data_IF_478325625404
#
_entry.id   IF_478325625404
#
_cell.length_a   1.000
_cell.length_b   1.000
_cell.length_c   1.000
_cell.angle_alpha   90.00
_cell.angle_beta   90.00
_cell.angle_gamma   90.00
#
_symmetry.space_group_name_H-M   'P 1'
#
loop_
_entity.id
_entity.type
_entity.pdbx_description
1 polymer ?
#
# COMPACT_ATOMS: atom_id res chain seq x y z
N UNK A 1 6.51 -14.31 27.75
CA UNK A 1 5.56 -13.21 27.11
C UNK A 1 5.84 -11.83 27.48
N UNK A 2 5.40 -10.75 26.58
CA UNK A 2 4.93 -9.76 26.89
C UNK A 2 4.37 -8.58 28.08
N UNK A 3 4.58 -8.61 29.04
CA UNK A 3 3.24 -7.65 30.05
C UNK A 3 3.20 -6.09 30.33
N UNK A 4 2.25 -6.01 30.50
CA UNK A 4 1.83 -4.60 30.51
C UNK A 4 2.75 -3.52 31.93
N UNK A 5 2.82 -4.65 32.72
CA UNK A 5 4.22 -3.98 33.97
C UNK A 5 5.95 -4.29 33.67
N UNK A 6 5.70 -5.26 32.63
CA UNK A 6 7.04 -5.76 32.00
C UNK A 6 6.60 -5.88 30.76
N UNK A 7 7.08 -4.88 29.48
CA UNK A 7 7.18 -4.96 28.87
C UNK A 7 8.41 -5.34 27.74
N UNK A 8 8.18 -6.30 27.37
CA UNK A 8 9.51 -6.82 26.68
C UNK A 8 9.01 -6.45 24.76
N UNK A 9 9.96 -5.25 24.58
CA UNK A 9 10.10 -4.26 23.72
C UNK A 9 10.88 -4.80 22.23
N UNK A 10 10.63 -5.16 21.37
CA UNK A 10 11.55 -5.53 20.30
C UNK A 10 12.22 -4.11 19.43
N UNK A 11 13.71 -4.62 19.04
CA UNK A 11 14.02 -2.98 18.20
C UNK A 11 13.09 -3.02 16.97
N UNK A 12 12.40 -1.69 16.20
CA UNK A 12 12.07 -1.37 15.03
C UNK A 12 13.08 -2.29 14.66
N UNK A 13 12.07 -2.52 13.16
CA UNK A 13 12.99 -2.80 11.85
C UNK A 13 13.15 -1.77 11.08
N UNK A 14 14.33 -1.14 10.97
CA UNK A 14 14.54 -0.56 9.97
C UNK A 14 13.95 -0.57 8.62
N UNK A 15 12.66 -0.20 8.13
CA UNK A 15 12.01 -0.54 6.62
C UNK A 15 12.48 0.55 5.79
N UNK A 16 12.99 -0.02 4.40
CA UNK A 16 13.81 0.59 3.61
C UNK A 16 12.26 1.43 2.74
N UNK A 17 13.04 2.82 2.18
CA UNK A 17 12.14 3.72 1.93
C UNK A 17 11.59 3.43 -0.04
N UNK A 18 10.49 3.30 -0.10
CA UNK A 18 10.03 3.21 -1.79
C UNK A 18 10.18 4.37 -2.59
N UNK A 19 10.74 3.71 -3.23
CA UNK A 19 11.90 4.40 -4.40
C UNK A 19 11.01 5.10 -5.26
N UNK A 20 9.72 3.90 -6.43
CA UNK A 20 8.95 4.17 -6.82
C UNK A 20 7.34 4.37 -7.19
N UNK A 21 7.30 6.26 -7.42
CA UNK A 21 6.18 6.72 -7.33
C UNK A 21 5.44 5.23 -8.52
N UNK A 22 4.00 5.39 -8.56
CA UNK A 22 3.14 4.95 -9.93
C UNK A 22 1.89 5.06 -9.61
N UNK A 23 1.36 6.50 -10.56
CA UNK A 23 0.24 6.55 -10.79
C UNK A 23 -1.10 5.49 -10.76
N UNK A 24 -2.20 5.47 -9.79
CA UNK A 24 -3.00 4.27 -9.76
C UNK A 24 -4.59 4.83 -9.82
N UNK A 25 -5.34 4.51 -11.01
CA UNK A 25 -6.67 4.92 -11.06
C UNK A 25 -7.56 3.95 -10.79
N UNK A 26 -8.72 3.78 -10.45
CA UNK A 26 -9.78 2.85 -11.04
C UNK A 26 -10.38 2.30 -12.39
N UNK A 27 -10.65 1.62 -13.18
CA UNK A 27 -10.96 1.54 -14.23
C UNK A 27 -12.35 2.06 -14.71
N UNK A 28 -12.88 1.97 -13.90
CA UNK A 28 -14.26 2.73 -13.72
C UNK A 28 -14.76 3.71 -12.42
N UNK A 29 -15.61 4.71 -11.95
CA UNK A 29 -15.79 5.61 -11.62
C UNK A 29 -16.31 4.73 -10.40
N UNK A 30 -17.12 3.59 -10.44
CA UNK A 30 -17.94 2.64 -9.27
C UNK A 30 -16.88 1.77 -8.48
N UNK A 31 -15.92 2.11 -9.26
CA UNK A 31 -14.68 1.03 -8.54
C UNK A 31 -13.34 1.58 -8.20
N UNK A 32 -14.29 3.07 -7.66
CA UNK A 32 -12.95 4.03 -6.89
C UNK A 32 -13.11 3.70 -5.04
N UNK A 33 -14.07 3.16 -4.75
CA UNK A 33 -14.01 3.04 -3.38
C UNK A 33 -13.48 1.62 -2.80
N UNK A 34 -14.22 1.02 -4.45
CA UNK A 34 -13.18 -0.72 -3.72
C UNK A 34 -11.53 -0.35 -4.00
N UNK A 35 -10.90 0.06 -4.68
CA UNK A 35 -9.70 0.91 -4.85
C UNK A 35 -9.48 1.27 -3.92
N UNK A 36 -9.68 2.45 -3.23
CA UNK A 36 -9.15 2.60 -2.14
C UNK A 36 -9.61 1.97 -0.65
N UNK A 37 -10.33 1.21 -0.58
CA UNK A 37 -10.39 -0.23 0.30
C UNK A 37 -9.35 -1.09 0.41
N UNK A 38 -8.87 -1.19 -0.97
CA UNK A 38 -7.66 -2.59 -1.68
C UNK A 38 -6.66 -2.22 -1.15
N UNK A 39 -6.33 -0.85 -1.84
CA UNK A 39 -5.03 -0.27 -0.80
C UNK A 39 -4.60 -0.01 0.35
N UNK A 40 -5.66 0.27 1.39
CA UNK A 40 -5.20 0.61 2.75
C UNK A 40 -5.35 -0.74 3.57
N UNK A 41 -6.12 -1.83 2.78
CA UNK A 41 -5.64 -3.22 3.36
C UNK A 41 -4.36 -3.79 3.18
N UNK A 42 -3.58 -3.29 1.46
CA UNK A 42 -2.35 -3.65 0.97
C UNK A 42 -1.35 -2.91 2.01
N UNK A 43 -1.27 -1.90 2.12
CA UNK A 43 -0.95 -1.14 3.63
C UNK A 43 -0.71 -1.53 4.38
N UNK A 44 -1.90 -2.06 5.09
CA UNK A 44 -1.74 -2.63 6.39
C UNK A 44 -1.06 -4.13 6.54
N UNK A 45 -1.38 -4.80 5.38
CA UNK A 45 -0.02 -6.13 4.65
C UNK A 45 1.36 -6.06 4.78
N UNK A 46 1.59 -4.58 3.82
CA UNK A 46 2.75 -4.51 3.78
C UNK A 46 3.23 -3.11 4.23
N UNK A 47 4.21 -2.81 5.00
CA UNK A 47 4.89 -1.35 5.41
C UNK A 47 5.78 -0.90 5.16
N UNK A 48 6.31 -1.43 3.59
CA UNK A 48 7.21 -1.35 3.21
C UNK A 48 6.67 -0.25 2.04
N UNK A 49 4.90 -0.22 2.04
CA UNK A 49 4.44 0.22 0.75
C UNK A 49 3.40 1.45 1.32
N UNK A 50 3.39 2.57 0.61
CA UNK A 50 2.90 3.98 0.95
C UNK A 50 2.02 4.23 -0.33
N UNK A 51 1.09 5.10 0.20
CA UNK A 51 -0.15 4.99 -0.50
C UNK A 51 -0.08 7.14 -0.40
N UNK A 52 -0.22 8.02 -1.33
CA UNK A 52 -0.61 9.20 -1.41
C UNK A 52 -1.51 9.96 -2.14
N UNK A 53 -2.24 10.88 -1.92
CA UNK A 53 -3.37 11.53 -2.56
C UNK A 53 -2.39 13.28 -2.92
N UNK A 54 -1.74 13.00 -4.19
CA UNK A 54 -0.97 14.14 -5.10
C UNK A 54 -2.05 15.26 -5.00
N UNK A 55 -2.33 16.17 -4.39
CA UNK A 55 -2.87 17.72 -4.50
C UNK A 55 -3.04 18.39 -5.69
N UNK A 56 -1.95 18.22 -6.24
CA UNK A 56 -1.53 18.67 -7.60
C UNK A 56 -2.18 18.19 -8.62
N UNK A 57 -1.92 17.16 -9.08
CA UNK A 57 -2.30 16.19 -10.16
C UNK A 57 -3.74 15.21 -9.94
N UNK A 58 -4.13 15.10 -8.63
CA UNK A 58 -5.84 14.64 -8.11
C UNK A 58 -5.62 13.53 -8.25
N UNK A 59 -4.38 12.80 -8.24
CA UNK A 59 -4.13 11.31 -8.50
C UNK A 59 -3.82 10.45 -7.04
N UNK A 60 -4.38 9.39 -7.41
CA UNK A 60 -3.55 7.97 -5.66
C UNK A 60 -2.00 7.80 -6.41
N UNK A 61 -0.92 7.93 -5.88
CA UNK A 61 -0.11 7.50 -6.05
C UNK A 61 0.46 6.38 -5.13
N UNK A 62 0.92 5.40 -5.81
CA UNK A 62 0.97 4.46 -5.24
C UNK A 62 2.84 4.30 -5.27
N UNK A 63 3.11 4.30 -4.09
CA UNK A 63 4.93 3.82 -3.78
C UNK A 63 5.26 2.67 -3.38
N UNK A 64 6.55 2.31 -4.30
CA UNK A 64 6.66 0.71 -3.85
C UNK A 64 8.34 0.70 -3.67
N UNK A 65 8.98 -0.54 -3.90
CA UNK A 65 10.12 -0.67 -3.65
C UNK A 65 10.81 -0.35 -5.13
N UNK A 66 10.20 -0.90 -6.16
CA UNK A 66 10.53 -0.90 -7.45
C UNK A 66 9.75 -2.10 -8.54
N UNK A 67 9.84 -2.01 -9.63
CA UNK A 67 9.06 -2.53 -10.43
C UNK A 67 8.44 -4.26 -10.44
N UNK A 68 9.73 -4.89 -10.04
CA UNK A 68 9.02 -6.01 -9.72
C UNK A 68 7.86 -6.02 -8.32
N UNK A 69 8.19 -5.20 -7.42
CA UNK A 69 7.07 -5.03 -6.43
C UNK A 69 6.01 -4.57 -6.91
N UNK A 70 6.16 -3.25 -7.87
CA UNK A 70 4.42 -3.13 -8.53
C UNK A 70 4.10 -3.99 -8.68
N UNK A 71 4.37 -5.26 -9.96
CA UNK A 71 3.50 -6.36 -10.41
C UNK A 71 3.12 -6.88 -9.83
N UNK A 72 3.80 -7.37 -8.34
CA UNK A 72 3.32 -8.63 -7.35
C UNK A 72 1.70 -7.71 -6.70
N UNK A 73 2.17 -6.08 -6.37
CA UNK A 73 1.37 -5.28 -5.68
C UNK A 73 -0.25 -5.21 -6.56
N UNK A 74 -0.16 -5.09 -8.02
CA UNK A 74 -0.88 -4.81 -8.48
C UNK A 74 -1.76 -6.08 -9.07
N UNK A 75 -0.98 -7.11 -9.10
CA UNK A 75 -1.73 -8.67 -9.21
C UNK A 75 -2.92 -9.05 -8.37
N UNK A 76 -2.14 -8.48 -6.82
CA UNK A 76 -2.67 -9.04 -5.63
C UNK A 76 -4.08 -7.70 -5.83
N UNK A 77 -3.94 -6.85 -5.74
CA UNK A 77 -4.83 -5.43 -5.94
C UNK A 77 -6.35 -6.36 -7.16
N UNK A 78 -5.67 -6.80 -8.06
CA UNK A 78 -6.86 -6.85 -9.67
C UNK A 78 -7.27 -8.35 -8.68
N UNK A 79 -6.24 -9.13 -8.37
CA UNK A 79 -7.05 -10.69 -8.13
C UNK A 79 -8.19 -10.27 -6.46
N UNK A 80 -7.74 -9.97 -5.62
CA UNK A 80 -8.25 -9.90 -4.25
C UNK A 80 -9.59 -8.80 -4.26
N UNK A 81 -9.73 -7.68 -4.87
CA UNK A 81 -10.71 -6.49 -4.67
C UNK A 81 -11.22 -6.21 -6.67
N UNK A 82 -10.35 -6.74 -7.45
CA UNK A 82 -11.24 -7.00 -9.01
C UNK A 82 -11.09 -5.06 -9.55
N UNK A 83 -10.17 -4.32 -9.20
CA UNK A 83 -9.12 -3.59 -9.47
C UNK A 83 -8.39 -3.54 -10.31
N UNK A 84 -8.53 -3.61 -11.73
CA UNK A 84 -7.07 -3.61 -12.48
C UNK A 84 -8.13 -2.77 -13.89
#
# INVERSE_FOLDING_TARGET
>A
LSDKDNPLVLKPWNLPEPLLPIAIKARAKADEDKLSQGLQRLAAEDPTLRVEHNAETHQIVLWCMGEAHADVLIDRLAARYGAA
#
